data_IF_434624134324
#
_entry.id   IF_434624134324
#
_cell.length_a   1.000
_cell.length_b   1.000
_cell.length_c   1.000
_cell.angle_alpha   90.00
_cell.angle_beta   90.00
_cell.angle_gamma   90.00
#
_symmetry.space_group_name_H-M   'P 1'
#
loop_
_entity.id
_entity.type
_entity.pdbx_description
1 polymer ?
#
# COMPACT_ATOMS: atom_id res chain seq x y z
N UNK A 1 -40.60 5.07 -28.09
CA UNK A 1 -39.07 5.03 -29.02
C UNK A 1 -38.30 6.13 -28.27
N UNK A 2 -37.41 6.20 -26.91
CA UNK A 2 -36.68 7.09 -26.89
C UNK A 2 -36.18 6.83 -27.36
N UNK A 3 -35.01 8.11 -28.05
CA UNK A 3 -34.21 9.19 -28.69
C UNK A 3 -33.01 8.77 -28.21
N UNK A 4 -32.22 7.79 -28.85
CA UNK A 4 -30.89 7.85 -28.04
C UNK A 4 -30.37 9.27 -28.44
N UNK A 5 -29.90 10.24 -27.09
CA UNK A 5 -29.17 11.07 -27.29
C UNK A 5 -27.56 10.38 -27.50
N UNK A 6 -26.80 11.41 -28.47
CA UNK A 6 -25.81 10.79 -29.03
C UNK A 6 -25.27 11.87 -28.08
N UNK A 7 -24.26 11.37 -27.17
CA UNK A 7 -23.40 11.84 -25.56
C UNK A 7 -22.35 12.72 -27.20
N UNK A 8 -21.69 13.39 -26.26
CA UNK A 8 -20.66 14.65 -26.44
C UNK A 8 -19.50 14.35 -26.04
N UNK A 9 -18.16 14.63 -26.79
CA UNK A 9 -17.25 14.25 -25.79
C UNK A 9 -16.81 14.96 -24.60
N UNK A 10 -17.50 15.87 -24.14
CA UNK A 10 -17.55 16.68 -22.72
C UNK A 10 -19.13 15.98 -21.61
N UNK A 11 -19.91 14.89 -22.03
CA UNK A 11 -20.77 14.29 -21.35
C UNK A 11 -19.69 13.11 -21.19
N UNK A 12 -18.99 12.32 -21.55
CA UNK A 12 -17.81 11.24 -21.41
C UNK A 12 -16.94 11.55 -20.54
N UNK A 13 -15.99 13.02 -20.61
CA UNK A 13 -15.26 13.29 -19.85
C UNK A 13 -15.70 13.68 -18.26
N UNK A 14 -17.22 14.42 -18.60
CA UNK A 14 -18.10 14.60 -16.69
C UNK A 14 -18.18 13.56 -16.26
N UNK A 15 -18.32 11.94 -17.14
CA UNK A 15 -18.45 10.68 -16.41
C UNK A 15 -17.85 10.27 -15.92
N UNK A 16 -16.21 10.39 -16.34
CA UNK A 16 -15.02 9.90 -15.83
C UNK A 16 -14.71 10.60 -14.77
N UNK A 17 -14.80 12.08 -14.49
CA UNK A 17 -14.94 12.82 -13.38
C UNK A 17 -15.64 12.23 -12.07
N UNK A 18 -16.74 12.28 -12.61
CA UNK A 18 -17.95 11.74 -11.69
C UNK A 18 -17.84 10.46 -10.88
N UNK A 19 -16.89 9.61 -11.93
CA UNK A 19 -16.72 8.22 -11.27
C UNK A 19 -15.01 7.88 -10.48
N UNK A 20 -14.73 9.26 -10.39
CA UNK A 20 -13.25 9.48 -9.11
C UNK A 20 -13.82 9.69 -7.70
N UNK A 21 -15.42 10.18 -7.85
CA UNK A 21 -15.87 10.10 -6.29
C UNK A 21 -15.79 8.42 -5.65
N UNK A 22 -16.66 7.73 -6.62
CA UNK A 22 -16.60 5.95 -6.39
C UNK A 22 -15.49 5.91 -5.83
N UNK A 23 -14.15 6.17 -6.54
CA UNK A 23 -12.77 5.23 -6.66
C UNK A 23 -12.34 6.20 -5.13
N UNK A 24 -12.16 7.65 -4.82
CA UNK A 24 -11.50 7.80 -3.81
C UNK A 24 -12.75 7.56 -2.58
N UNK A 25 -13.91 7.11 -2.45
CA UNK A 25 -14.83 6.41 -1.40
C UNK A 25 -14.28 5.22 -1.28
N UNK A 26 -14.18 4.46 -2.09
CA UNK A 26 -13.53 2.71 -1.92
C UNK A 26 -12.37 2.88 -1.25
N UNK A 27 -11.48 3.62 -1.67
CA UNK A 27 -9.85 3.60 -1.34
C UNK A 27 -10.13 4.24 0.05
N UNK A 28 -10.78 5.40 0.31
CA UNK A 28 -11.42 5.48 2.06
C UNK A 28 -11.73 4.75 2.61
N UNK A 29 -12.56 3.68 1.95
CA UNK A 29 -13.56 2.53 2.49
C UNK A 29 -12.69 1.67 2.77
N UNK A 30 -11.77 0.96 1.94
CA UNK A 30 -10.76 0.16 1.39
C UNK A 30 -9.15 0.63 3.19
N UNK A 31 -8.92 1.75 3.28
CA UNK A 31 -8.03 2.32 4.20
C UNK A 31 -8.18 2.13 5.57
N UNK A 32 -9.67 2.53 5.58
CA UNK A 32 -10.71 2.57 7.43
C UNK A 32 -11.09 0.79 7.61
N UNK A 33 -11.27 0.10 6.66
CA UNK A 33 -11.29 -0.96 6.95
C UNK A 33 -9.87 -2.09 7.51
N UNK A 34 -9.00 -0.80 6.85
CA UNK A 34 -7.21 -1.80 7.51
C UNK A 34 -6.81 -1.06 8.26
N UNK A 35 -7.99 -0.10 9.60
CA UNK A 35 -6.87 0.48 10.35
C UNK A 35 -6.72 1.71 10.56
N UNK A 36 -6.41 2.11 9.03
CA UNK A 36 -5.77 3.75 9.34
C UNK A 36 -6.59 4.70 9.93
N UNK A 37 -7.81 4.56 10.12
CA UNK A 37 -8.44 5.69 10.91
C UNK A 37 -9.69 5.43 11.21
N UNK A 38 -10.52 5.91 12.48
CA UNK A 38 -11.73 4.92 12.27
C UNK A 38 -12.66 6.16 11.66
N UNK A 39 -13.75 5.38 11.19
CA UNK A 39 -15.01 5.75 10.27
C UNK A 39 -16.22 4.99 10.60
N UNK A 40 -16.93 5.41 10.98
CA UNK A 40 -18.23 4.65 11.21
C UNK A 40 -19.10 4.52 10.46
N UNK A 41 -18.94 5.76 9.44
CA UNK A 41 -20.05 6.40 8.34
C UNK A 41 -19.61 5.72 7.22
N UNK A 42 -18.65 5.66 7.04
CA UNK A 42 -18.18 5.26 5.51
C UNK A 42 -18.88 4.08 4.74
N UNK A 43 -18.82 3.07 5.83
CA UNK A 43 -19.76 2.04 5.00
C UNK A 43 -21.30 2.41 4.72
N UNK A 44 -21.93 3.69 5.11
CA UNK A 44 -23.25 3.79 4.41
C UNK A 44 -23.25 3.97 2.85
N UNK A 45 -22.53 4.63 2.40
CA UNK A 45 -21.60 5.69 1.18
C UNK A 45 -20.77 4.21 0.61
N UNK A 46 -20.25 3.12 0.63
CA UNK A 46 -19.84 2.34 0.35
C UNK A 46 -19.65 0.73 0.85
N UNK A 47 -20.52 0.22 0.29
CA UNK A 47 -20.87 -0.87 0.97
C UNK A 47 -20.04 -2.26 0.57
N UNK A 48 -19.16 -2.13 -0.59
CA UNK A 48 -18.09 -3.30 -0.71
C UNK A 48 -16.82 -2.61 -0.34
N UNK A 49 -16.20 -3.66 0.37
CA UNK A 49 -14.42 -3.25 0.73
C UNK A 49 -14.26 -3.39 -0.99
N UNK A 50 -13.77 -2.17 -1.73
CA UNK A 50 -13.55 -2.85 -2.91
C UNK A 50 -11.93 -3.72 -2.89
N UNK A 51 -11.04 -3.72 -4.14
CA UNK A 51 -10.40 -4.94 -4.23
C UNK A 51 -8.51 -3.68 -3.50
N UNK A 52 -8.02 -5.05 -2.78
CA UNK A 52 -6.84 -4.85 -2.42
C UNK A 52 -6.29 -3.42 -3.07
N UNK A 53 -5.55 -2.77 -1.82
CA UNK A 53 -5.30 -1.14 -2.38
C UNK A 53 -3.51 -1.36 -1.89
N UNK A 54 -2.08 -1.10 -2.57
CA UNK A 54 -1.14 -1.10 -2.48
C UNK A 54 -0.75 -0.17 -0.95
N UNK A 55 0.10 -0.40 -0.12
CA UNK A 55 0.48 0.22 1.00
C UNK A 55 0.39 1.10 1.12
N UNK A 56 0.85 1.97 0.19
CA UNK A 56 1.24 3.58 -0.14
C UNK A 56 0.60 4.36 -0.56
N UNK A 57 -0.57 3.97 -1.05
CA UNK A 57 -1.85 4.37 -1.62
C UNK A 57 -2.95 4.70 -0.40
N UNK A 58 -2.56 3.62 1.04
CA UNK A 58 -3.34 3.54 1.70
C UNK A 58 -2.37 5.12 2.88
N UNK A 59 -1.41 4.69 3.49
CA UNK A 59 -0.49 5.51 3.81
C UNK A 59 -0.62 6.94 3.09
N UNK A 60 -0.96 6.92 1.55
CA UNK A 60 -1.08 8.46 0.87
C UNK A 60 -2.69 9.00 1.76
N UNK A 61 -3.64 8.06 1.86
CA UNK A 61 -4.81 8.52 2.16
C UNK A 61 -5.13 9.38 3.25
N UNK A 62 -4.13 8.21 4.52
CA UNK A 62 -4.22 8.55 5.83
C UNK A 62 -3.81 10.55 5.80
N UNK A 63 -2.04 10.73 5.13
CA UNK A 63 -1.55 11.32 5.38
C UNK A 63 -2.47 12.79 4.81
N UNK A 64 -3.40 12.24 3.85
CA UNK A 64 -4.47 13.56 3.24
C UNK A 64 -5.47 13.26 4.59
N UNK A 65 -5.92 12.36 4.67
CA UNK A 65 -7.43 12.39 5.67
C UNK A 65 -6.73 13.42 7.12
N UNK A 66 -5.68 12.81 7.41
CA UNK A 66 -4.68 13.57 8.73
C UNK A 66 -4.33 15.08 8.59
N UNK A 67 -3.91 15.10 7.44
CA UNK A 67 -2.98 17.19 6.60
C UNK A 67 -4.66 17.91 6.81
N UNK A 68 -6.06 17.40 6.51
CA UNK A 68 -7.08 18.11 5.90
C UNK A 68 -7.75 18.44 7.81
N UNK A 69 -7.83 17.06 8.47
CA UNK A 69 -7.87 17.32 9.73
C UNK A 69 -7.74 18.46 10.35
N UNK A 70 -6.23 18.29 10.53
CA UNK A 70 -5.41 19.42 11.54
C UNK A 70 -5.53 21.06 11.08
N UNK A 71 -6.17 21.41 9.78
CA UNK A 71 -6.41 22.45 8.90
C UNK A 71 -7.71 22.57 9.54
N UNK A 72 -8.79 22.00 9.94
CA UNK A 72 -10.24 21.39 10.08
C UNK A 72 -10.37 22.05 11.56
N UNK A 73 -9.14 21.34 12.20
CA UNK A 73 -9.92 21.51 13.79
C UNK A 73 -8.72 23.26 13.97
N UNK A 74 -7.80 23.74 13.60
CA UNK A 74 -6.98 24.55 13.89
C UNK A 74 -8.32 25.68 13.03
N UNK A 75 -9.06 25.82 12.35
CA UNK A 75 -10.47 26.50 11.76
C UNK A 75 -10.93 26.50 12.82
N UNK A 76 -11.31 25.62 13.10
CA UNK A 76 -12.87 25.40 14.45
C UNK A 76 -12.62 26.25 15.62
N UNK A 77 -11.12 25.45 16.15
CA UNK A 77 -10.50 26.14 17.54
C UNK A 77 -10.87 27.59 17.50
N UNK A 78 -10.00 28.49 16.43
CA UNK A 78 -9.86 29.28 16.15
C UNK A 78 -11.27 30.57 16.21
N UNK A 79 -12.19 30.15 15.38
CA UNK A 79 -13.86 30.35 15.39
C UNK A 79 -14.54 30.70 16.78
N UNK A 80 -13.85 29.79 17.82
CA UNK A 80 -15.08 29.53 18.64
C UNK A 80 -15.77 28.87 18.63
N UNK A 81 -16.08 28.25 17.57
CA UNK A 81 -17.57 27.34 17.37
C UNK A 81 -17.85 26.57 18.61
N UNK A 82 -18.78 27.16 19.58
CA UNK A 82 -19.59 25.33 20.33
C UNK A 82 -20.18 24.47 20.15
N UNK A 83 -19.68 23.25 19.79
CA UNK A 83 -20.86 22.43 19.94
C UNK A 83 -21.62 21.98 20.47
N UNK A 84 -22.63 22.79 20.07
CA UNK A 84 -24.04 22.21 20.37
C UNK A 84 -24.69 21.35 19.09
N UNK A 85 -25.82 20.31 19.57
CA UNK A 85 -26.21 19.64 18.80
C UNK A 85 -27.63 20.37 18.15
N UNK A 86 -27.52 20.22 17.09
CA UNK A 86 -29.24 20.25 16.19
C UNK A 86 -29.06 20.44 14.99
N UNK A 87 -30.09 20.22 14.78
CA UNK A 87 -30.66 19.50 13.06
C UNK A 87 -30.77 20.07 12.09
N UNK A 88 -30.83 21.61 12.41
CA UNK A 88 -30.28 22.21 10.91
C UNK A 88 -29.30 22.72 10.10
N UNK A 89 -28.16 22.12 10.31
CA UNK A 89 -26.68 22.34 10.44
C UNK A 89 -26.10 21.27 9.33
N UNK A 90 -26.60 20.81 8.74
CA UNK A 90 -26.13 20.10 7.02
C UNK A 90 -26.74 20.48 5.41
N UNK A 91 -26.20 20.49 4.82
CA UNK A 91 -27.45 20.58 3.95
C UNK A 91 -26.02 20.19 2.48
N UNK A 92 -26.75 18.96 1.67
CA UNK A 92 -26.16 18.96 0.28
C UNK A 92 -26.96 19.42 -1.08
N UNK A 93 -26.07 19.84 -2.04
CA UNK A 93 -26.67 20.91 -2.84
C UNK A 93 -26.10 20.27 -4.03
N UNK A 94 -26.68 19.53 -5.12
CA UNK A 94 -26.51 19.65 -6.71
C UNK A 94 -26.67 20.63 -7.49
N UNK A 95 -24.95 21.21 -7.47
CA UNK A 95 -24.42 21.70 -8.52
C UNK A 95 -23.50 21.58 -9.05
N UNK A 96 -23.17 22.71 -10.26
CA UNK A 96 -22.13 22.72 -11.27
C UNK A 96 -20.82 23.48 -10.81
N UNK A 97 -20.27 23.14 -10.31
CA UNK A 97 -19.22 24.22 -9.42
C UNK A 97 -18.26 25.36 -11.08
N UNK A 98 -18.74 24.58 -12.23
CA UNK A 98 -18.04 25.65 -13.15
C UNK A 98 -19.26 26.54 -13.44
N UNK A 99 -20.69 26.32 -13.35
CA UNK A 99 -21.51 27.23 -13.36
C UNK A 99 -21.62 28.25 -12.28
N UNK A 100 -21.43 29.29 -11.81
CA UNK A 100 -21.47 30.50 -10.44
C UNK A 100 -22.42 30.84 -10.14
N UNK A 101 -22.90 31.69 -11.36
CA UNK A 101 -24.47 32.39 -10.73
C UNK A 101 -25.22 30.98 -10.12
N UNK A 102 -25.46 29.60 -11.14
CA UNK A 102 -26.07 28.74 -10.52
C UNK A 102 -25.74 28.43 -8.91
N UNK A 103 -24.67 28.12 -9.02
CA UNK A 103 -24.13 28.05 -7.36
C UNK A 103 -24.15 29.25 -6.30
N UNK A 104 -24.13 30.01 -6.84
CA UNK A 104 -24.50 31.12 -5.91
C UNK A 104 -25.98 31.38 -5.88
N UNK A 105 -26.92 31.44 -6.41
CA UNK A 105 -28.28 31.22 -6.05
C UNK A 105 -28.82 30.46 -5.54
N UNK A 106 -28.52 28.96 -5.67
CA UNK A 106 -28.41 27.56 -4.68
C UNK A 106 -28.11 27.81 -3.46
N UNK A 107 -26.99 28.45 -3.30
CA UNK A 107 -26.35 29.09 -1.87
C UNK A 107 -27.34 29.67 -0.96
N UNK A 108 -27.69 30.92 -1.73
CA UNK A 108 -28.66 31.89 -1.05
C UNK A 108 -29.70 31.17 -0.61
N UNK A 109 -30.44 30.61 -1.64
CA UNK A 109 -31.49 30.07 -1.36
C UNK A 109 -31.56 28.97 -0.16
N UNK A 110 -30.41 27.96 0.17
CA UNK A 110 -30.26 27.55 1.53
C UNK A 110 -29.55 28.36 2.63
N UNK A 111 -29.75 29.61 2.27
CA UNK A 111 -29.08 31.09 3.63
C UNK A 111 -28.11 30.84 3.88
N UNK A 112 -26.76 30.23 3.21
CA UNK A 112 -25.30 31.04 3.23
C UNK A 112 -25.16 32.13 4.21
N UNK A 113 -24.36 32.57 4.73
CA UNK A 113 -24.33 33.73 5.46
C UNK A 113 -22.71 34.02 5.22
N UNK A 114 -22.58 35.14 4.16
CA UNK A 114 -21.02 35.66 3.89
C UNK A 114 -20.33 35.98 4.87
N UNK A 115 -20.96 36.40 6.11
CA UNK A 115 -20.55 37.74 7.23
C UNK A 115 -19.90 36.60 8.13
N UNK A 116 -20.26 34.90 8.29
CA UNK A 116 -19.88 34.55 8.66
C UNK A 116 -18.23 33.57 8.54
N UNK A 117 -17.58 33.68 9.45
CA UNK A 117 -16.07 32.48 9.13
C UNK A 117 -16.08 31.39 8.20
N UNK A 118 -15.79 31.24 7.11
CA UNK A 118 -15.82 30.27 6.30
C UNK A 118 -15.31 29.10 5.77
N UNK A 119 -14.70 28.16 5.88
CA UNK A 119 -14.18 27.53 5.63
C UNK A 119 -14.51 26.69 4.06
N UNK A 120 -13.96 26.74 3.14
CA UNK A 120 -13.61 26.17 1.58
C UNK A 120 -12.95 24.83 1.54
N UNK A 121 -13.48 23.30 1.27
CA UNK A 121 -12.62 22.02 0.84
C UNK A 121 -12.70 22.00 0.21
N UNK A 122 -11.68 22.04 -0.84
CA UNK A 122 -11.68 21.95 -1.85
C UNK A 122 -10.65 19.97 -2.18
N UNK A 123 -11.03 19.06 -2.19
CA UNK A 123 -10.47 17.84 -1.74
C UNK A 123 -9.98 16.76 -2.80
N UNK A 124 -8.91 17.04 -3.93
CA UNK A 124 -8.74 16.56 -4.94
C UNK A 124 -10.22 16.90 -6.34
N UNK A 125 -10.61 18.39 -6.05
CA UNK A 125 -11.66 18.54 -6.99
C UNK A 125 -11.25 19.82 -8.36
N UNK A 126 -10.30 21.00 -7.86
CA UNK A 126 -10.38 21.75 -8.74
C UNK A 126 -9.14 21.51 -9.93
N UNK A 127 -8.53 20.36 -10.14
CA UNK A 127 -7.99 19.60 -10.87
C UNK A 127 -8.50 19.17 -12.03
N UNK A 128 -9.94 18.99 -12.20
CA UNK A 128 -10.95 18.39 -13.42
C UNK A 128 -11.68 19.53 -13.44
N UNK A 129 -11.34 20.40 -13.20
CA UNK A 129 -11.95 21.84 -14.00
C UNK A 129 -10.78 22.42 -14.97
N UNK A 130 -10.95 23.59 -15.90
CA UNK A 130 -9.64 23.85 -16.63
C UNK A 130 -9.66 25.07 -15.48
N UNK A 131 -7.66 25.64 -15.81
CA UNK A 131 -7.18 26.47 -15.22
C UNK A 131 -8.21 28.11 -15.28
N UNK A 132 -8.82 28.12 -16.15
CA UNK A 132 -10.04 29.57 -16.16
C UNK A 132 -10.71 29.28 -15.23
N UNK A 133 -12.03 27.77 -14.92
CA UNK A 133 -12.89 27.89 -14.39
C UNK A 133 -12.63 27.85 -13.06
N UNK A 134 -12.08 26.93 -12.54
CA UNK A 134 -10.98 27.25 -11.16
C UNK A 134 -10.99 28.18 -10.73
N UNK A 135 -9.77 29.63 -11.65
CA UNK A 135 -9.57 30.49 -11.38
C UNK A 135 -10.76 31.66 -10.61
N UNK A 136 -11.66 31.09 -11.71
CA UNK A 136 -13.19 32.18 -11.16
C UNK A 136 -14.00 31.63 -9.81
N UNK A 137 -13.80 30.02 -10.04
CA UNK A 137 -14.29 29.93 -8.23
C UNK A 137 -13.59 30.33 -7.07
N UNK A 138 -12.38 30.20 -7.37
CA UNK A 138 -11.12 30.60 -6.20
C UNK A 138 -11.51 32.09 -5.72
N UNK A 139 -11.78 32.67 -7.04
CA UNK A 139 -11.80 34.36 -6.65
C UNK A 139 -13.18 34.97 -6.34
N UNK A 140 -13.95 34.05 -6.79
CA UNK A 140 -15.16 34.46 -6.45
C UNK A 140 -15.46 34.19 -5.01
N UNK A 141 -15.41 32.84 -4.24
CA UNK A 141 -15.34 32.48 -2.94
C UNK A 141 -14.38 33.46 -2.01
N UNK A 142 -13.25 34.11 -2.72
CA UNK A 142 -12.27 35.52 -2.06
C UNK A 142 -12.78 36.55 -1.43
N UNK A 143 -13.97 36.51 -2.92
CA UNK A 143 -14.68 38.12 -3.14
C UNK A 143 -16.09 38.19 -2.27
N UNK A 144 -17.19 36.65 -2.37
CA UNK A 144 -18.16 36.53 -1.31
C UNK A 144 -17.77 36.23 -0.34
N UNK A 145 -16.94 36.11 0.57
CA UNK A 145 -16.64 35.69 2.28
C UNK A 145 -15.28 36.87 2.32
N UNK A 146 -15.84 37.85 3.31
CA UNK A 146 -14.76 38.57 3.86
C UNK A 146 -14.04 38.11 4.81
N UNK A 147 -14.08 36.88 5.37
CA UNK A 147 -13.21 35.92 6.14
C UNK A 147 -13.14 34.45 6.23
N UNK A 148 -12.62 33.96 5.59
CA UNK A 148 -12.61 32.81 4.89
C UNK A 148 -11.38 31.92 5.38
N UNK A 149 -10.82 30.70 4.74
CA UNK A 149 -10.07 29.73 4.74
C UNK A 149 -10.14 28.99 3.45
N UNK A 150 -9.49 28.61 2.28
CA UNK A 150 -9.50 27.61 1.21
C UNK A 150 -8.32 26.46 1.64
N UNK A 151 -9.11 25.50 1.57
CA UNK A 151 -8.21 24.20 1.80
C UNK A 151 -7.96 23.63 0.56
N UNK A 152 -7.16 23.79 -0.24
CA UNK A 152 -7.17 23.09 -1.59
C UNK A 152 -5.56 21.30 -1.75
N UNK A 153 -6.27 19.98 -1.69
CA UNK A 153 -6.00 19.09 -1.46
C UNK A 153 -5.29 18.58 -3.02
N UNK A 154 -4.63 18.23 -3.72
CA UNK A 154 -4.45 18.04 -5.24
C UNK A 154 -3.37 17.86 -5.79
N UNK A 155 -2.74 17.53 -6.73
CA UNK A 155 -1.78 16.96 -7.35
C UNK A 155 -0.50 18.38 -7.62
N UNK A 156 0.88 18.10 -7.72
CA UNK A 156 2.09 18.58 -7.64
C UNK A 156 2.97 18.02 -8.14
N UNK A 157 3.48 19.09 -8.49
CA UNK A 157 5.15 18.73 -9.22
C UNK A 157 5.18 17.99 -10.60
N UNK A 158 3.92 17.73 -11.55
CA UNK A 158 3.03 17.22 -12.45
C UNK A 158 4.45 17.48 -13.34
N UNK A 159 5.50 18.06 -13.85
CA UNK A 159 6.13 18.34 -14.79
C UNK A 159 7.38 17.29 -15.33
N UNK A 160 7.57 16.31 -13.99
CA UNK A 160 8.87 14.98 -14.25
C UNK A 160 7.91 14.43 -15.06
N UNK A 161 9.08 13.51 -14.86
CA UNK A 161 8.88 12.12 -15.54
C UNK A 161 7.74 11.17 -14.83
N UNK A 162 7.36 11.23 -13.53
CA UNK A 162 6.33 10.55 -12.75
C UNK A 162 5.18 11.41 -12.94
N UNK A 163 4.60 12.73 -12.90
CA UNK A 163 3.48 13.31 -13.18
C UNK A 163 3.27 13.26 -14.84
N UNK A 164 4.25 12.82 -15.87
CA UNK A 164 3.50 12.83 -16.89
C UNK A 164 2.85 11.36 -17.11
N UNK A 165 3.58 10.13 -16.21
CA UNK A 165 2.94 8.38 -16.26
C UNK A 165 2.03 8.81 -15.53
N UNK A 166 1.58 9.44 -13.88
CA UNK A 166 0.34 9.52 -13.81
C UNK A 166 -0.60 9.78 -14.62
N UNK A 167 -0.33 11.27 -15.24
CA UNK A 167 -1.70 12.14 -16.10
C UNK A 167 -1.83 10.63 -17.45
N UNK A 168 -0.51 10.03 -18.09
CA UNK A 168 -1.20 8.93 -19.23
C UNK A 168 -1.89 7.89 -18.61
N UNK A 169 -1.40 7.70 -17.59
CA UNK A 169 -2.35 6.83 -16.50
C UNK A 169 -3.89 6.88 -16.01
N UNK A 170 -3.96 8.43 -16.03
CA UNK A 170 -5.23 8.72 -15.79
C UNK A 170 -6.17 8.88 -17.01
N UNK A 171 -5.42 9.27 -18.34
CA UNK A 171 -5.66 9.44 -19.20
C UNK A 171 -6.86 7.82 -20.09
N UNK A 172 -5.67 6.99 -19.84
CA UNK A 172 -6.49 5.74 -20.23
C UNK A 172 -7.20 4.94 -19.10
N UNK A 173 -7.92 6.03 -18.18
CA UNK A 173 -8.78 5.35 -17.65
C UNK A 173 -10.18 6.87 -17.72
N UNK A 174 -10.17 7.15 -19.12
CA UNK A 174 -10.61 8.56 -19.26
C UNK A 174 -10.82 9.51 -18.53
N UNK A 175 -10.30 9.57 -17.13
CA UNK A 175 -10.04 10.95 -16.97
C UNK A 175 -9.16 11.92 -17.40
N UNK A 176 -9.62 12.91 -17.59
CA UNK A 176 -8.66 14.15 -17.82
C UNK A 176 -8.05 14.95 -16.87
N UNK A 177 -7.18 15.05 -16.67
CA UNK A 177 -7.10 16.52 -15.24
C UNK A 177 -6.54 17.96 -15.92
N UNK A 178 -8.12 18.37 -16.45
CA UNK A 178 -8.19 19.36 -16.95
C UNK A 178 -7.23 20.93 -16.20
N UNK A 179 -7.20 20.94 -15.47
CA UNK A 179 -6.31 22.05 -14.85
C UNK A 179 -4.87 21.77 -13.79
N UNK A 180 -4.25 20.66 -14.82
CA UNK A 180 -2.95 19.91 -14.19
C UNK A 180 -1.71 21.20 -15.02
N UNK A 181 -2.00 22.12 -15.49
CA UNK A 181 -0.92 22.91 -16.24
C UNK A 181 -0.70 23.99 -14.45
N UNK A 182 -2.16 24.18 -13.75
CA UNK A 182 -1.64 24.57 -12.45
C UNK A 182 -0.59 23.89 -10.98
N UNK A 183 -0.89 22.69 -11.58
CA UNK A 183 -0.09 21.48 -10.80
C UNK A 183 1.87 21.45 -10.63
N UNK A 184 1.85 22.31 -11.34
CA UNK A 184 3.28 22.62 -11.96
C UNK A 184 4.73 22.59 -10.62
N UNK A 185 3.88 23.14 -9.56
CA UNK A 185 4.50 23.72 -8.18
C UNK A 185 3.84 23.47 -7.00
N UNK A 186 4.99 23.70 -6.11
CA UNK A 186 3.86 24.39 -4.75
C UNK A 186 3.90 25.65 -4.85
N UNK A 187 4.81 26.39 -5.97
CA UNK A 187 4.71 27.99 -5.99
C UNK A 187 3.35 28.47 -7.24
N UNK A 188 3.69 27.25 -7.94
CA UNK A 188 2.13 27.10 -9.00
C UNK A 188 0.72 27.67 -8.02
N UNK A 189 0.39 26.89 -6.95
CA UNK A 189 -0.51 26.29 -6.06
C UNK A 189 -0.79 27.76 -5.58
N UNK A 190 0.47 27.99 -4.60
CA UNK A 190 0.34 29.54 -3.91
C UNK A 190 -0.30 30.60 -5.22
N UNK A 191 0.49 30.59 -6.16
CA UNK A 191 0.29 31.83 -6.96
C UNK A 191 -1.08 31.90 -7.56
N UNK A 192 -1.91 30.78 -7.71
CA UNK A 192 -3.31 30.90 -8.34
C UNK A 192 -4.11 31.38 -7.13
N UNK A 193 -3.81 30.74 -5.90
CA UNK A 193 -4.66 31.72 -4.98
C UNK A 193 -4.45 33.16 -4.36
N UNK A 194 -3.11 33.51 -4.53
CA UNK A 194 -2.52 35.12 -4.66
C UNK A 194 -2.79 35.92 -5.41
N UNK A 195 -2.73 35.51 -6.76
CA UNK A 195 -3.81 36.18 -8.10
C UNK A 195 -5.14 36.45 -7.55
N UNK A 196 -6.03 35.34 -7.13
CA UNK A 196 -7.03 35.21 -6.93
C UNK A 196 -7.63 36.50 -5.78
N UNK A 197 -6.83 37.00 -4.87
CA UNK A 197 -7.29 37.76 -4.12
C UNK A 197 -7.05 37.44 -2.56
N UNK A 198 -6.44 36.30 -2.41
CA UNK A 198 -6.10 35.43 -0.89
C UNK A 198 -5.05 36.33 -0.53
N UNK A 199 -5.22 36.56 1.06
CA UNK A 199 -4.19 37.77 1.69
C UNK A 199 -2.69 36.75 2.06
N UNK A 200 -3.03 35.15 2.50
CA UNK A 200 -1.55 34.89 3.05
C UNK A 200 -2.06 32.90 2.44
N UNK A 201 -1.06 32.73 1.64
CA UNK A 201 -1.39 31.16 1.15
C UNK A 201 -0.15 30.53 1.49
N UNK A 202 0.15 29.50 1.85
CA UNK A 202 0.94 28.37 2.04
C UNK A 202 0.74 26.85 1.42
N UNK A 203 1.92 26.17 1.44
CA UNK A 203 1.31 25.06 0.45
C UNK A 203 2.70 24.00 1.04
N UNK A 204 2.23 22.72 1.17
CA UNK A 204 2.95 21.77 1.57
C UNK A 204 3.16 20.29 0.73
N UNK A 205 4.05 19.92 0.09
CA UNK A 205 4.17 18.75 -0.52
C UNK A 205 3.42 17.69 0.65
N UNK A 206 2.87 16.15 0.22
CA UNK A 206 2.18 15.42 1.19
C UNK A 206 3.54 14.54 2.25
N UNK A 207 4.76 14.51 1.37
CA UNK A 207 5.83 13.80 1.53
C UNK A 207 6.19 15.00 3.33
N UNK A 208 6.40 16.05 3.01
CA UNK A 208 6.40 17.04 4.18
C UNK A 208 5.40 16.96 5.13
N UNK A 209 4.12 17.19 4.79
CA UNK A 209 3.24 16.49 5.87
C UNK A 209 3.07 15.50 6.49
N UNK A 210 3.58 14.42 5.77
CA UNK A 210 3.65 12.85 6.56
C UNK A 210 4.96 12.61 7.04
N UNK A 211 5.82 13.97 6.80
CA UNK A 211 7.16 13.49 8.10
C UNK A 211 7.31 14.48 9.41
N UNK A 212 5.56 15.02 9.66
CA UNK A 212 5.53 15.98 10.65
C UNK A 212 4.46 15.23 11.42
N UNK A 213 3.87 14.10 11.04
CA UNK A 213 2.54 13.31 11.67
C UNK A 213 3.59 13.08 13.27
N UNK A 214 2.78 12.31 14.31
CA UNK A 214 3.12 12.11 15.58
C UNK A 214 3.97 10.86 14.79
N UNK A 215 5.04 10.33 15.51
CA UNK A 215 5.55 9.32 14.95
C UNK A 215 4.81 8.20 15.77
N UNK A 216 4.35 7.76 16.92
CA UNK A 216 3.48 7.07 17.12
C UNK A 216 2.30 6.35 16.51
N UNK A 217 2.10 7.96 15.68
CA UNK A 217 0.77 7.79 14.37
C UNK A 217 1.65 6.93 13.67
N UNK A 218 2.68 7.58 13.04
CA UNK A 218 3.57 6.89 11.86
C UNK A 218 3.54 5.23 12.19
N UNK A 219 4.44 5.05 13.34
CA UNK A 219 4.54 3.45 13.83
C UNK A 219 4.03 3.00 13.80
N UNK A 220 2.59 3.53 13.97
CA UNK A 220 0.59 2.62 14.28
C UNK A 220 0.44 2.64 12.78
N UNK A 221 0.55 3.26 11.80
CA UNK A 221 0.03 2.86 10.77
C UNK A 221 1.04 2.16 9.90
N UNK A 222 2.15 2.18 10.08
CA UNK A 222 3.43 0.97 9.44
C UNK A 222 3.14 0.34 9.98
N UNK A 223 3.06 -0.47 10.96
CA UNK A 223 2.50 -1.48 11.63
C UNK A 223 1.47 -2.13 10.90
N UNK A 224 0.41 -1.45 10.23
CA UNK A 224 -1.17 -2.72 9.71
C UNK A 224 -0.50 -3.09 8.23
N UNK A 225 0.47 -2.13 7.44
CA UNK A 225 0.70 -2.86 6.36
C UNK A 225 2.19 -2.73 5.82
N UNK A 226 3.36 -3.65 5.48
CA UNK A 226 4.20 -4.18 5.18
C UNK A 226 4.62 -3.04 4.09
N UNK A 227 5.35 -2.23 3.64
CA UNK A 227 5.43 -1.24 2.90
C UNK A 227 7.13 -1.67 2.42
N UNK A 228 7.71 -2.49 0.90
CA UNK A 228 9.10 -2.73 0.72
C UNK A 228 9.62 -1.61 0.00
N UNK A 229 8.71 -0.74 -0.83
CA UNK A 229 9.54 0.48 -1.76
C UNK A 229 9.06 1.57 -0.88
N UNK A 230 9.62 1.59 -0.21
CA UNK A 230 9.60 3.30 0.10
C UNK A 230 9.51 4.45 -0.26
N UNK A 231 10.22 4.33 -1.61
CA UNK A 231 10.39 5.39 -2.76
C UNK A 231 9.49 5.60 -3.51
N UNK A 232 8.49 4.84 -3.76
CA UNK A 232 6.99 4.68 -4.48
C UNK A 232 6.08 5.64 -3.29
N UNK A 233 6.27 5.15 -2.73
CA UNK A 233 5.46 6.25 -1.15
C UNK A 233 6.03 7.76 -1.10
N UNK A 234 7.33 7.93 -1.27
CA UNK A 234 8.03 9.47 -1.26
C UNK A 234 7.67 9.65 -2.82
N UNK A 235 8.35 9.30 -3.84
CA UNK A 235 7.43 9.74 -5.49
C UNK A 235 5.83 10.02 -5.39
N UNK A 236 4.74 9.18 -4.55
CA UNK A 236 3.69 9.36 -4.68
C UNK A 236 3.23 10.78 -3.54
N UNK A 237 3.88 10.95 -2.66
CA UNK A 237 3.34 11.57 -1.47
C UNK A 237 4.27 13.13 -2.03
N UNK A 238 5.37 13.10 -2.44
CA UNK A 238 5.86 14.32 -3.33
C UNK A 238 5.19 15.33 -4.24
N UNK A 239 4.07 14.37 -5.01
CA UNK A 239 3.00 14.79 -6.35
C UNK A 239 2.06 14.93 -5.82
N UNK A 240 1.33 15.11 -4.42
CA UNK A 240 0.51 15.81 -4.26
C UNK A 240 0.86 16.87 -2.99
N UNK A 241 -0.19 18.06 -3.03
CA UNK A 241 0.24 19.16 -2.02
C UNK A 241 -1.09 19.13 -1.12
N UNK A 242 -1.24 19.47 -0.02
CA UNK A 242 -2.03 20.79 0.62
C UNK A 242 -1.90 21.98 0.68
N UNK A 243 -2.56 22.85 0.16
CA UNK A 243 -2.28 23.87 0.33
C UNK A 243 -3.53 24.61 0.81
N UNK A 244 -3.55 25.86 1.86
CA UNK A 244 -4.03 26.74 2.24
C UNK A 244 -4.40 28.36 2.16
N UNK A 245 -5.14 28.52 1.79
CA UNK A 245 -5.08 29.94 2.10
C UNK A 245 -6.36 30.76 2.70
N UNK A 246 -5.77 31.97 3.30
CA UNK A 246 -6.64 32.98 4.52
C UNK A 246 -7.02 34.03 3.71
N UNK A 247 -7.79 34.51 3.55
CA UNK A 247 -8.23 36.00 3.90
C UNK A 247 -9.22 36.45 5.23
N UNK A 248 -8.77 37.50 5.78
CA UNK A 248 -9.30 37.48 7.16
C UNK A 248 -9.35 38.88 7.53
N UNK A 249 -10.72 39.59 7.26
CA UNK A 249 -11.55 40.88 7.27
C UNK A 249 -11.56 40.97 9.18
N UNK A 250 -11.70 40.11 9.75
CA UNK A 250 -12.12 40.33 11.06
C UNK A 250 -10.60 40.16 11.87
N UNK A 251 -9.66 39.97 11.35
CA UNK A 251 -8.12 40.47 12.37
C UNK A 251 -8.12 39.31 13.40
N UNK A 252 -8.62 38.06 13.08
CA UNK A 252 -8.50 36.85 13.89
C UNK A 252 -7.20 36.64 14.24
N UNK A 253 -5.92 36.89 14.46
CA UNK A 253 -4.73 37.05 14.81
C UNK A 253 -4.57 35.70 14.39
N UNK A 254 -3.49 36.12 13.24
CA UNK A 254 -2.24 34.72 12.72
C UNK A 254 -3.14 33.50 12.82
N UNK A 255 -4.06 33.20 11.78
CA UNK A 255 -4.10 31.45 11.16
C UNK A 255 -2.64 31.12 10.79
N UNK A 256 -1.46 31.91 10.94
CA UNK A 256 -0.19 31.04 11.39
C UNK A 256 -0.37 30.13 11.87
N UNK A 257 -0.98 28.30 11.38
CA UNK A 257 -0.80 27.38 12.20
C UNK A 257 0.38 27.70 13.20
N UNK A 258 0.45 27.37 14.08
CA UNK A 258 2.22 27.15 15.02
C UNK A 258 2.68 26.31 14.03
N UNK A 259 3.51 26.81 13.39
CA UNK A 259 4.84 25.79 12.61
C UNK A 259 6.02 25.51 13.65
N UNK A 260 5.79 26.74 15.02
CA UNK A 260 6.77 26.05 16.23
C UNK A 260 7.26 24.79 16.12
N UNK A 261 5.79 23.87 15.84
CA UNK A 261 6.21 22.41 16.02
C UNK A 261 6.32 21.81 14.76
N UNK A 262 6.17 22.30 13.83
CA UNK A 262 6.61 21.81 12.28
C UNK A 262 8.16 22.26 11.72
N UNK A 263 9.01 22.96 12.09
CA UNK A 263 10.43 24.27 11.37
C UNK A 263 11.13 23.86 12.64
N UNK A 264 11.17 23.83 14.06
CA UNK A 264 11.83 23.67 14.77
C UNK A 264 12.28 22.45 15.34
N UNK A 265 13.24 21.44 15.63
CA UNK A 265 14.05 20.31 16.22
C UNK A 265 14.70 21.51 17.54
N UNK A 266 13.99 21.32 18.57
CA UNK A 266 14.89 21.61 19.62
C UNK A 266 13.92 21.38 20.86
N UNK A 267 13.75 20.12 21.85
CA UNK A 267 13.89 20.36 23.41
C UNK A 267 12.38 19.72 23.50
N UNK A 268 12.48 18.09 23.79
CA UNK A 268 11.64 17.55 24.84
C UNK A 268 10.49 17.64 26.18
N UNK A 269 9.42 17.48 26.30
CA UNK A 269 8.60 16.99 27.27
C UNK A 269 8.20 18.10 27.52
N UNK A 270 6.74 18.46 27.24
CA UNK A 270 5.67 18.88 28.25
C UNK A 270 4.42 19.53 26.72
N UNK A 271 3.92 18.39 26.54
CA UNK A 271 2.22 18.83 26.26
C UNK A 271 1.03 17.92 25.81
N UNK A 272 1.34 16.67 26.64
CA UNK A 272 0.11 15.41 26.86
C UNK A 272 0.44 15.45 27.87
N UNK A 273 -0.53 16.37 29.06
CA UNK A 273 -1.37 15.27 30.48
C UNK A 273 -2.55 16.52 30.48
N UNK A 274 -3.77 15.37 30.33
CA UNK A 274 -5.08 15.48 30.44
C UNK A 274 -5.91 15.51 29.21
N UNK A 275 -6.46 14.17 28.88
CA UNK A 275 -7.73 13.87 29.34
C UNK A 275 -7.51 12.61 29.66
N UNK A 276 -6.79 11.37 30.90
CA UNK A 276 -7.48 10.35 30.81
C UNK A 276 -8.91 10.14 31.48
N UNK A 277 -9.87 10.21 30.38
CA UNK A 277 -11.11 9.45 30.20
C UNK A 277 -11.25 7.90 30.53
N UNK A 278 -11.74 7.73 31.45
CA UNK A 278 -11.60 5.98 31.68
C UNK A 278 -13.25 5.70 30.98
N UNK A 279 -13.38 4.69 30.43
CA UNK A 279 -14.68 4.74 30.01
C UNK A 279 -14.73 3.56 28.84
N UNK A 280 -14.20 2.10 28.89
CA UNK A 280 -15.09 1.37 28.69
C UNK A 280 -14.62 0.11 27.38
N UNK A 281 -13.56 -0.55 27.47
CA UNK A 281 -12.95 -1.60 26.71
C UNK A 281 -14.12 -2.15 25.69
N UNK A 282 -14.32 -2.24 24.47
CA UNK A 282 -15.32 -2.82 23.96
C UNK A 282 -14.45 -3.22 22.21
N UNK A 283 -13.39 -4.22 22.44
CA UNK A 283 -12.72 -5.35 21.16
C UNK A 283 -14.14 -5.35 20.44
N UNK A 284 -13.85 -5.25 19.40
CA UNK A 284 -14.46 -5.81 18.05
C UNK A 284 -13.42 -5.74 16.94
N UNK A 285 -12.27 -6.12 16.56
CA UNK A 285 -12.32 -7.53 16.01
C UNK A 285 -12.23 -7.65 14.09
N UNK A 286 -10.78 -7.38 13.95
CA UNK A 286 -10.07 -7.86 13.14
C UNK A 286 -8.83 -8.55 13.57
N UNK A 287 -8.11 -9.77 13.87
CA UNK A 287 -7.96 -10.19 14.50
C UNK A 287 -6.12 -9.86 14.39
N UNK A 288 -5.31 -9.43 15.38
CA UNK A 288 -3.97 -9.11 15.56
C UNK A 288 -3.50 -10.40 14.92
N UNK A 289 -2.61 -10.96 13.85
CA UNK A 289 -2.17 -11.82 14.21
C UNK A 289 -1.63 -12.89 15.35
N UNK A 290 -2.44 -13.86 15.57
CA UNK A 290 -1.69 -14.22 16.70
C UNK A 290 -0.50 -14.75 16.57
N UNK A 291 -0.25 -15.16 18.02
CA UNK A 291 1.39 -15.36 18.04
C UNK A 291 1.87 -16.82 17.13
N UNK A 292 0.53 -17.66 17.13
CA UNK A 292 0.71 -18.70 16.55
C UNK A 292 0.67 -18.49 14.97
N UNK A 293 -0.12 -17.45 14.14
CA UNK A 293 0.08 -16.83 12.78
C UNK A 293 1.11 -15.94 12.42
N UNK A 294 1.92 -15.69 13.45
CA UNK A 294 3.21 -15.17 13.09
C UNK A 294 4.35 -15.92 13.44
N UNK A 295 4.39 -17.08 14.63
CA UNK A 295 5.91 -17.78 14.63
C UNK A 295 5.59 -19.01 14.28
N UNK A 296 4.50 -19.62 14.80
CA UNK A 296 4.33 -21.19 14.51
C UNK A 296 3.67 -21.70 13.36
N UNK A 297 2.32 -21.04 12.73
CA UNK A 297 2.03 -21.13 11.07
C UNK A 297 2.63 -21.36 10.46
N UNK A 298 3.57 -20.28 10.23
CA UNK A 298 4.43 -20.49 9.25
C UNK A 298 5.74 -21.28 9.34
N UNK A 299 6.11 -21.81 10.94
CA UNK A 299 7.04 -23.22 11.11
C UNK A 299 6.02 -24.20 10.11
N UNK A 300 4.74 -24.53 10.71
CA UNK A 300 4.08 -25.79 10.66
C UNK A 300 3.78 -25.61 9.28
N UNK A 301 4.18 -25.13 8.69
CA UNK A 301 4.06 -25.03 6.88
C UNK A 301 5.07 -25.20 6.63
N UNK A 302 6.05 -25.06 6.90
CA UNK A 302 7.54 -25.28 6.32
C UNK A 302 7.84 -26.75 6.88
N UNK A 303 7.28 -27.38 7.44
CA UNK A 303 7.25 -28.94 8.12
C UNK A 303 6.47 -29.54 7.35
N UNK A 304 5.50 -29.40 6.79
CA UNK A 304 4.25 -29.86 5.87
C UNK A 304 4.72 -29.67 4.60
N UNK A 305 5.24 -28.48 3.96
CA UNK A 305 5.90 -28.56 2.91
C UNK A 305 7.14 -28.93 2.13
N UNK A 306 8.30 -28.69 2.99
CA UNK A 306 9.23 -30.10 3.07
C UNK A 306 8.69 -31.43 3.10
N UNK A 307 7.85 -31.75 4.22
CA UNK A 307 7.65 -33.30 3.86
C UNK A 307 6.97 -33.71 2.56
N UNK A 308 5.78 -32.93 2.63
CA UNK A 308 5.72 -33.37 1.30
C UNK A 308 6.45 -33.04 -0.42
N UNK A 309 6.96 -31.83 -0.12
CA UNK A 309 8.26 -31.94 -1.02
C UNK A 309 9.19 -33.35 -1.56
N UNK A 310 10.03 -33.29 -0.44
CA UNK A 310 11.25 -34.59 -0.09
C UNK A 310 10.37 -35.57 -0.29
N UNK A 311 9.34 -36.00 0.36
CA UNK A 311 8.56 -37.16 -0.12
C UNK A 311 8.51 -37.32 -1.20
N UNK A 312 7.35 -37.34 -2.07
CA UNK A 312 7.04 -36.93 -3.66
C UNK A 312 8.81 -37.27 -4.12
N UNK A 313 10.01 -36.80 -3.41
CA UNK A 313 11.21 -36.72 -4.33
C UNK A 313 11.70 -38.17 -4.57
N UNK A 314 11.87 -38.32 -2.88
CA UNK A 314 12.68 -39.64 -2.14
C UNK A 314 11.79 -40.90 -3.05
N UNK A 315 10.52 -41.44 -2.95
CA UNK A 315 9.81 -42.18 -3.82
C UNK A 315 9.90 -42.10 -5.26
N UNK A 316 9.67 -40.90 -5.92
CA UNK A 316 10.37 -41.09 -7.23
C UNK A 316 11.73 -41.74 -7.24
N UNK A 317 12.64 -41.71 -6.89
CA UNK A 317 14.06 -42.29 -7.05
C UNK A 317 14.02 -44.05 -6.76
N UNK A 318 13.66 -44.19 -5.30
CA UNK A 318 12.87 -45.84 -4.83
C UNK A 318 12.16 -46.35 -6.17
N UNK A 319 11.73 -45.87 -7.13
CA UNK A 319 10.20 -46.41 -8.13
C UNK A 319 11.12 -46.83 -9.27
N UNK A 320 12.45 -46.34 -9.35
CA UNK A 320 13.41 -46.00 -10.81
C UNK A 320 14.43 -46.64 -10.27
N UNK A 321 14.71 -47.68 -9.11
CA UNK A 321 15.77 -48.29 -9.21
C UNK A 321 16.25 -49.29 -9.90
N UNK A 322 17.46 -49.02 -10.65
CA UNK A 322 17.62 -50.35 -11.92
C UNK A 322 17.77 -49.53 -13.31
N UNK A 323 16.72 -48.37 -13.80
CA UNK A 323 16.36 -47.40 -14.79
C UNK A 323 17.31 -46.37 -14.85
N UNK A 324 18.11 -45.92 -15.93
CA UNK A 324 18.97 -44.93 -16.39
C UNK A 324 18.56 -43.54 -16.61
N UNK A 325 17.99 -43.27 -15.90
CA UNK A 325 17.15 -42.17 -16.25
C UNK A 325 16.78 -40.89 -15.49
N UNK A 326 17.55 -39.48 -14.79
CA UNK A 326 17.16 -38.47 -13.82
C UNK A 326 16.32 -37.99 -14.23
N UNK A 327 15.33 -38.32 -15.50
CA UNK A 327 14.25 -36.98 -15.85
C UNK A 327 12.97 -37.41 -14.74
N UNK A 328 12.41 -38.56 -14.38
CA UNK A 328 11.45 -38.95 -13.40
C UNK A 328 11.83 -37.85 -12.06
N UNK A 329 12.93 -38.41 -11.61
CA UNK A 329 13.29 -37.80 -10.37
C UNK A 329 13.32 -36.16 -10.48
N UNK A 330 13.97 -35.88 -11.58
CA UNK A 330 13.93 -34.22 -11.53
C UNK A 330 12.90 -33.52 -11.75
N UNK A 331 12.18 -34.11 -12.63
CA UNK A 331 10.51 -32.95 -12.52
C UNK A 331 9.96 -33.66 -11.20
N UNK A 332 9.99 -34.77 -10.35
CA UNK A 332 9.13 -34.97 -9.35
C UNK A 332 9.60 -34.04 -8.24
N UNK A 333 10.66 -33.95 -8.18
CA UNK A 333 11.13 -33.09 -7.52
C UNK A 333 10.43 -31.61 -7.73
N UNK A 334 11.47 -31.38 -8.94
CA UNK A 334 10.93 -29.54 -9.23
C UNK A 334 9.33 -29.43 -9.29
N UNK A 335 8.65 -30.28 -10.03
CA UNK A 335 6.61 -30.56 -9.66
C UNK A 335 6.33 -30.14 -8.08
N UNK A 336 6.86 -31.03 -7.68
CA UNK A 336 6.40 -31.15 -5.96
C UNK A 336 6.65 -29.60 -5.41
N UNK A 337 8.10 -29.16 -5.23
CA UNK A 337 8.73 -27.70 -4.87
C UNK A 337 7.82 -26.77 -4.79
N UNK A 338 7.55 -27.23 -6.82
CA UNK A 338 6.64 -25.54 -7.23
C UNK A 338 5.26 -25.61 -6.66
N UNK A 339 4.53 -27.34 -6.27
CA UNK A 339 3.23 -27.15 -5.61
C UNK A 339 2.78 -26.78 -4.31
N UNK A 340 4.45 -27.26 -3.79
CA UNK A 340 4.09 -26.46 -2.02
C UNK A 340 4.20 -25.26 -2.28
N UNK A 341 4.91 -24.81 -2.96
CA UNK A 341 5.56 -22.76 -2.98
C UNK A 341 4.33 -22.47 -3.34
N UNK A 342 3.23 -23.21 -4.37
CA UNK A 342 1.98 -22.33 -4.63
C UNK A 342 1.03 -22.45 -3.54
N UNK A 343 1.06 -23.28 -2.46
CA UNK A 343 0.14 -24.32 -1.73
C UNK A 343 0.11 -22.99 -0.41
N UNK A 344 1.58 -23.03 -0.45
CA UNK A 344 2.16 -22.91 1.20
C UNK A 344 2.97 -21.27 1.34
N UNK A 345 3.38 -21.02 0.19
CA UNK A 345 3.76 -19.52 0.19
C UNK A 345 3.83 -18.58 0.41
N UNK A 346 2.10 -18.57 0.67
CA UNK A 346 1.51 -16.92 1.47
C UNK A 346 1.37 -17.24 2.79
N UNK A 347 1.78 -18.76 3.57
CA UNK A 347 1.85 -18.63 4.99
C UNK A 347 3.23 -18.76 5.57
N UNK A 348 4.42 -19.39 4.78
CA UNK A 348 5.15 -19.22 5.16
C UNK A 348 6.67 -19.00 4.21
N UNK A 349 5.95 -18.09 2.86
CA UNK A 349 7.00 -17.80 2.42
C UNK A 349 7.75 -18.72 0.86
N UNK A 350 7.21 -20.11 1.97
CA UNK A 350 7.60 -21.29 0.73
C UNK A 350 9.40 -21.57 0.81
N UNK A 351 9.54 -21.61 1.89
CA UNK A 351 11.06 -21.87 1.33
C UNK A 351 11.69 -22.94 1.01
N UNK A 352 11.10 -24.29 2.04
CA UNK A 352 11.26 -25.60 1.74
C UNK A 352 13.07 -25.79 2.45
N UNK A 353 13.94 -25.49 2.29
CA UNK A 353 15.41 -25.30 2.41
C UNK A 353 16.00 -24.25 2.97
N UNK A 354 16.84 -25.31 4.17
CA UNK A 354 17.83 -24.26 5.08
C UNK A 354 18.78 -23.47 4.04
N UNK A 355 19.44 -23.58 2.76
CA UNK A 355 19.66 -22.63 2.19
C UNK A 355 19.23 -21.39 1.39
N UNK A 356 17.90 -21.79 1.19
CA UNK A 356 16.99 -20.71 0.98
C UNK A 356 16.57 -19.77 2.23
N UNK A 357 16.36 -20.44 3.01
CA UNK A 357 16.19 -19.42 4.32
C UNK A 357 17.04 -18.58 4.76
N UNK A 358 18.06 -19.00 4.39
CA UNK A 358 19.81 -18.42 5.21
C UNK A 358 19.74 -17.49 3.92
N UNK A 359 19.37 -17.54 2.73
CA UNK A 359 19.75 -16.74 1.84
C UNK A 359 18.59 -15.24 1.77
N UNK A 360 17.79 -15.77 1.75
CA UNK A 360 15.63 -14.99 2.42
C UNK A 360 16.53 -13.60 3.30
N UNK A 361 16.92 -14.52 4.35
CA UNK A 361 17.66 -13.79 5.68
C UNK A 361 18.63 -13.00 5.41
N UNK A 362 19.50 -13.34 4.54
CA UNK A 362 21.11 -12.46 4.61
C UNK A 362 20.38 -11.08 3.54
N UNK A 363 19.51 -11.44 2.52
CA UNK A 363 19.07 -10.38 1.45
C UNK A 363 17.76 -9.64 2.35
N UNK A 364 17.47 -9.67 3.98
CA UNK A 364 16.39 -8.64 4.72
C UNK A 364 14.79 -9.44 4.12
N UNK A 365 14.70 -10.75 3.89
CA UNK A 365 13.50 -10.79 3.42
C UNK A 365 12.91 -11.77 4.48
N UNK A 366 13.69 -12.39 5.82
CA UNK A 366 13.16 -12.75 6.91
C UNK A 366 13.85 -12.18 8.27
N UNK A 367 13.29 -12.21 9.67
CA UNK A 367 13.75 -11.67 10.73
C UNK A 367 14.89 -13.15 11.18
N UNK A 368 15.87 -12.80 12.16
CA UNK A 368 16.96 -14.14 12.60
C UNK A 368 15.92 -15.03 13.56
N UNK A 369 15.00 -14.15 13.78
CA UNK A 369 14.35 -15.04 15.21
C UNK A 369 13.36 -16.10 14.44
N UNK A 370 13.13 -16.45 13.18
CA UNK A 370 12.37 -16.93 12.47
C UNK A 370 13.56 -18.03 11.54
N UNK A 371 14.89 -17.59 11.35
CA UNK A 371 15.43 -18.20 10.75
C UNK A 371 15.98 -19.71 11.04
N UNK A 372 15.92 -19.66 12.83
CA UNK A 372 16.14 -20.86 13.37
C UNK A 372 15.41 -22.13 13.52
N UNK A 373 14.13 -21.57 13.76
CA UNK A 373 12.78 -22.10 13.71
C UNK A 373 12.22 -23.07 12.40
N UNK A 374 12.92 -22.04 10.99
CA UNK A 374 12.58 -22.63 9.94
C UNK A 374 13.37 -23.64 9.45
N UNK A 375 15.16 -23.40 9.83
CA UNK A 375 15.35 -24.35 9.34
C UNK A 375 15.56 -25.85 10.31
N UNK A 376 14.96 -25.67 11.14
CA UNK A 376 14.55 -26.87 12.08
C UNK A 376 13.33 -27.73 11.50
N UNK A 377 12.44 -26.63 11.00
CA UNK A 377 11.06 -27.21 10.76
C UNK A 377 11.28 -27.90 9.38
N UNK A 378 12.03 -27.66 8.73
CA UNK A 378 12.31 -28.29 7.19
C UNK A 378 13.02 -29.36 7.71
N UNK A 379 14.32 -29.42 8.32
CA UNK A 379 15.29 -30.81 8.84
C UNK A 379 13.92 -31.34 9.34
N UNK A 380 13.14 -31.18 10.12
CA UNK A 380 11.63 -32.72 11.07
C UNK A 380 11.28 -32.44 9.67
N UNK A 381 10.75 -32.12 8.59
CA UNK A 381 10.15 -32.21 7.39
C UNK A 381 11.04 -32.68 6.73
N UNK A 382 12.31 -33.08 5.74
CA UNK A 382 12.74 -33.99 5.72
C UNK A 382 13.20 -35.51 6.35
N UNK A 383 13.07 -35.45 7.91
CA UNK A 383 12.87 -36.91 8.44
C UNK A 383 11.77 -37.54 8.86
N UNK A 384 10.24 -36.56 8.56
CA UNK A 384 9.37 -37.09 8.69
C UNK A 384 9.03 -38.13 6.78
N UNK A 385 9.71 -36.69 6.11
CA UNK A 385 9.41 -37.55 4.59
C UNK A 385 10.00 -38.85 4.46
N UNK A 386 11.33 -38.99 4.72
CA UNK A 386 12.01 -40.29 5.10
C UNK A 386 11.33 -41.57 5.67
N UNK A 387 10.95 -41.09 6.89
CA UNK A 387 9.57 -42.24 7.45
C UNK A 387 8.98 -42.53 6.84
N UNK A 388 8.23 -41.55 5.87
CA UNK A 388 6.97 -41.74 5.44
C UNK A 388 6.99 -42.56 3.60
N UNK A 389 8.08 -41.89 3.59
CA UNK A 389 8.85 -42.90 2.24
C UNK A 389 9.32 -44.49 1.79
N UNK A 390 9.86 -44.83 3.58
CA UNK A 390 10.00 -46.21 4.33
C UNK A 390 8.64 -46.84 4.55
N UNK A 391 7.79 -46.50 5.20
CA UNK A 391 6.44 -46.71 5.08
C UNK A 391 5.36 -47.36 4.01
N UNK A 392 5.90 -47.21 2.96
CA UNK A 392 5.02 -46.99 1.88
C UNK A 392 5.83 -47.40 0.43
N UNK A 393 7.25 -47.80 0.60
CA UNK A 393 7.76 -48.57 -0.08
C UNK A 393 8.38 -49.90 0.32
N UNK A 394 8.79 -50.66 -0.37
CA UNK A 394 9.18 -52.50 -0.29
C UNK A 394 10.59 -52.11 0.54
N UNK A 395 11.22 -52.99 1.67
CA UNK A 395 11.97 -53.10 2.43
C UNK A 395 13.14 -53.07 1.45
N UNK A 396 13.47 -54.09 -0.07
CA UNK A 396 14.25 -54.07 -0.73
C UNK A 396 14.25 -52.67 -1.51
N UNK A 397 13.23 -51.51 -1.99
CA UNK A 397 13.47 -51.02 -2.73
C UNK A 397 14.10 -50.08 -1.71
N UNK A 398 13.81 -49.54 -0.89
CA UNK A 398 14.63 -48.31 0.42
C UNK A 398 15.44 -48.82 0.38
N UNK A 399 16.07 -49.95 0.74
CA UNK A 399 17.45 -50.53 1.32
C UNK A 399 18.36 -50.44 -0.06
N UNK A 400 17.62 -50.42 -1.33
CA UNK A 400 18.56 -50.19 -2.70
C UNK A 400 18.64 -49.20 -2.96
N UNK A 401 18.29 -47.78 -2.32
CA UNK A 401 18.00 -46.53 -2.68
C UNK A 401 19.26 -45.93 -1.87
N UNK A 402 20.54 -46.14 -2.37
CA UNK A 402 21.47 -45.40 -2.35
C UNK A 402 21.38 -43.65 -2.65
N UNK A 403 21.09 -43.09 -1.52
CA UNK A 403 20.76 -41.08 -2.15
C UNK A 403 21.62 -40.97 -3.53
N UNK A 404 20.97 -40.11 -3.93
CA UNK A 404 21.82 -39.31 -5.42
C UNK A 404 23.49 -39.01 -4.99
N UNK A 405 23.25 -38.14 -3.66
CA UNK A 405 24.54 -37.88 -3.13
C UNK A 405 25.42 -38.48 -2.94
N UNK A 406 25.15 -39.90 -2.77
CA UNK A 406 26.19 -41.14 -2.21
C UNK A 406 27.25 -41.88 -2.90
N UNK A 407 26.65 -41.58 -4.79
CA UNK A 407 26.97 -42.55 -5.62
C UNK A 407 27.78 -41.98 -6.55
N UNK A 408 27.95 -40.49 -6.21
CA UNK A 408 28.39 -39.75 -7.15
C UNK A 408 30.09 -39.06 -6.63
N UNK A 409 30.32 -39.53 -4.96
CA UNK A 409 31.87 -39.06 -4.23
C UNK A 409 31.93 -40.43 -3.98
N UNK A 410 32.71 -41.05 -4.82
CA UNK A 410 33.43 -42.70 -4.25
C UNK A 410 34.76 -42.23 -4.07
N UNK A 411 35.12 -41.08 -4.13
CA UNK A 411 37.24 -40.84 -3.73
C UNK A 411 37.60 -39.64 -3.47
N UNK A 412 38.50 -39.39 -2.83
CA UNK A 412 38.44 -37.97 -1.75
C UNK A 412 39.32 -36.91 -2.99
N UNK A 413 39.21 -37.50 -4.19
CA UNK A 413 39.37 -36.57 -4.86
C UNK A 413 38.35 -35.77 -5.93
N UNK A 414 36.71 -36.40 -5.61
CA UNK A 414 35.94 -35.96 -5.82
C UNK A 414 34.89 -34.72 -5.05
N UNK A 415 35.49 -34.88 -4.02
CA UNK A 415 35.19 -33.86 -2.98
C UNK A 415 34.72 -32.30 -3.29
N UNK A 416 36.19 -32.12 -3.85
CA UNK A 416 36.13 -30.17 -4.37
C UNK A 416 35.39 -30.33 -5.42
N UNK A 417 35.03 -30.87 -6.20
CA UNK A 417 33.87 -30.80 -7.63
C UNK A 417 32.88 -30.81 -6.94
N UNK A 418 32.68 -31.85 -6.35
CA UNK A 418 31.01 -31.71 -6.15
C UNK A 418 30.90 -30.29 -4.84
N UNK A 419 32.04 -30.41 -4.43
CA UNK A 419 31.03 -29.05 -3.63
C UNK A 419 30.99 -27.59 -4.23
N UNK A 420 32.12 -27.76 -5.20
CA UNK A 420 32.20 -26.58 -6.40
C UNK A 420 30.76 -26.58 -7.19
N UNK A 421 30.24 -27.67 -7.63
CA UNK A 421 28.89 -28.03 -8.27
C UNK A 421 27.49 -27.71 -7.33
N UNK A 422 27.62 -27.92 -6.33
CA UNK A 422 26.81 -27.53 -5.23
C UNK A 422 26.27 -25.92 -4.97
N UNK A 423 27.88 -25.75 -4.92
CA UNK A 423 27.57 -23.86 -5.08
C UNK A 423 26.97 -23.24 -5.86
N UNK A 424 27.72 -23.91 -6.97
CA UNK A 424 26.88 -22.96 -8.37
C UNK A 424 25.46 -23.15 -8.18
N UNK A 425 25.13 -24.67 -8.18
CA UNK A 425 23.48 -24.87 -8.18
C UNK A 425 22.94 -24.29 -7.34
N UNK A 426 23.44 -24.38 -5.95
CA UNK A 426 22.63 -23.68 -4.43
C UNK A 426 22.53 -22.01 -4.99
N UNK A 427 23.83 -21.50 -5.54
CA UNK A 427 23.44 -20.29 -6.18
C UNK A 427 22.65 -20.04 -7.29
N UNK A 428 22.37 -20.28 -8.26
CA UNK A 428 21.41 -20.48 -9.27
C UNK A 428 20.00 -20.80 -8.84
N UNK A 429 19.65 -21.62 -7.65
CA UNK A 429 18.29 -21.50 -7.02
C UNK A 429 17.82 -20.61 -6.15
N UNK A 430 18.92 -19.87 -5.31
CA UNK A 430 19.02 -19.24 -4.26
C UNK A 430 18.87 -17.69 -5.36
N UNK A 431 19.57 -17.38 -6.62
CA UNK A 431 19.03 -16.11 -7.53
C UNK A 431 17.56 -16.21 -8.16
N UNK A 432 17.21 -17.29 -8.32
CA UNK A 432 15.62 -17.26 -8.93
C UNK A 432 15.09 -17.17 -7.63
N UNK A 433 14.85 -17.97 -6.72
CA UNK A 433 14.17 -16.87 -5.42
C UNK A 433 14.54 -15.81 -5.08
N UNK A 434 15.57 -15.09 -4.92
CA UNK A 434 16.18 -13.77 -4.56
C UNK A 434 14.85 -12.78 -5.69
N UNK A 435 15.55 -13.09 -7.18
CA UNK A 435 14.99 -11.97 -8.12
C UNK A 435 13.24 -12.22 -8.27
N UNK A 436 12.92 -13.52 -8.09
CA UNK A 436 11.58 -14.55 -8.64
C UNK A 436 10.40 -14.40 -7.60
N UNK A 437 10.93 -13.92 -6.33
CA UNK A 437 10.07 -14.55 -5.13
C UNK A 437 10.27 -13.15 -4.13
N UNK A 438 11.75 -12.58 -3.89
CA UNK A 438 11.93 -11.76 -2.62
C UNK A 438 11.55 -10.12 -3.16
N UNK A 439 12.73 -9.94 -4.74
CA UNK A 439 12.88 -8.58 -4.98
C UNK A 439 12.09 -8.04 -5.59
N UNK A 440 11.33 -7.03 -5.12
CA UNK A 440 9.86 -6.17 -5.51
C UNK A 440 9.92 -5.69 -6.95
N UNK A 441 11.02 -5.96 -7.39
CA UNK A 441 10.98 -5.29 -8.85
C UNK A 441 10.69 -6.57 -9.85
N UNK A 442 11.55 -7.45 -9.62
CA UNK A 442 11.50 -8.63 -10.53
C UNK A 442 10.39 -9.44 -9.80
N UNK A 443 9.92 -10.02 -9.04
CA UNK A 443 8.83 -10.49 -8.39
C UNK A 443 7.77 -10.99 -9.51
N UNK A 444 7.60 -12.33 -9.79
CA UNK A 444 6.45 -12.42 -10.67
C UNK A 444 5.73 -13.45 -10.00
N UNK A 445 4.48 -14.03 -10.53
CA UNK A 445 3.68 -14.76 -10.13
C UNK A 445 3.94 -16.13 -11.04
N UNK A 446 5.10 -16.07 -11.38
CA UNK A 446 5.58 -17.08 -11.81
C UNK A 446 6.93 -18.17 -11.29
N UNK A 447 6.86 -17.05 -10.09
CA UNK A 447 8.02 -17.73 -9.12
C UNK A 447 8.24 -19.29 -8.43
N UNK A 448 7.00 -19.60 -8.19
CA UNK A 448 6.70 -21.15 -7.59
C UNK A 448 7.30 -21.88 -8.75
N UNK A 449 6.60 -21.72 -9.88
CA UNK A 449 6.88 -22.86 -11.00
C UNK A 449 8.38 -22.58 -11.46
N UNK A 450 8.98 -21.22 -11.34
CA UNK A 450 10.50 -20.77 -12.12
C UNK A 450 11.50 -21.55 -10.77
N UNK A 451 11.05 -21.34 -9.77
CA UNK A 451 11.94 -22.40 -8.28
C UNK A 451 12.32 -23.71 -8.72
N UNK A 452 10.91 -24.26 -9.21
CA UNK A 452 10.45 -25.73 -9.12
C UNK A 452 11.74 -25.92 -10.66
N UNK A 453 11.17 -25.73 -11.73
CA UNK A 453 12.15 -25.92 -12.50
C UNK A 453 13.55 -25.59 -12.44
N UNK A 454 14.03 -24.65 -11.53
CA UNK A 454 15.59 -24.77 -11.41
C UNK A 454 16.24 -25.43 -10.67
N UNK A 455 15.21 -26.37 -9.24
CA UNK A 455 15.29 -27.54 -8.95
C UNK A 455 15.11 -28.88 -10.06
N UNK A 456 14.22 -28.60 -11.20
CA UNK A 456 14.74 -29.68 -11.91
C UNK A 456 16.04 -29.30 -12.58
N UNK A 457 16.64 -28.87 -13.40
CA UNK A 457 16.87 -28.42 -14.01
C UNK A 457 18.60 -28.64 -12.91
N UNK A 458 18.32 -28.39 -11.75
CA UNK A 458 19.73 -28.81 -11.44
C UNK A 458 20.20 -30.10 -10.92
N UNK A 459 18.72 -31.27 -10.96
CA UNK A 459 18.74 -32.44 -10.46
C UNK A 459 19.64 -33.50 -12.05
N UNK A 460 18.91 -32.53 -13.01
CA UNK A 460 19.30 -33.16 -13.97
C UNK A 460 20.82 -33.24 -14.42
N UNK A 461 21.35 -31.54 -13.63
CA UNK A 461 22.70 -31.30 -14.48
C UNK A 461 24.21 -32.66 -13.37
N UNK A 462 23.31 -32.88 -12.50
CA UNK A 462 24.53 -33.79 -11.11
C UNK A 462 24.05 -33.71 -9.76
#
# INVERSE_FOLDING_TARGET
MASKQTFTYSDTADEAVRATCDDASICKRFATSKGYWTDLYAQYFVRQIGERKAPEINRGYYGRVKGVNLLLDAFLEKTQYSHSLDSDRYCIIAADLRDLPTLEDKLKKFQINPELPTLFLSECVLVYMTPEQSSKLVHWVADTFPTAMFINYEQVNMNDRFGHIMIENLQRRQCNLAGVDLCQSLDSQKERFLSAGWESVNALDMMMVYSMLPQEDVARIERLEFLDEKELLQQLLQHYCICWAVKDKLSLEHLKLRTNKMTSVESKSELFTVATGDGGDNHQNTPKKSFFEHYIQPCLAEIVGSTLFMFVGCVSVMGNVGISGSIQPALAHGLALAIAIAIFGEISGGHFNPAVSVCVYLIGGMELILLVPYVLSQMLGGVIAAGLAKAVTTNEAFGNATGAAFDAIQSAHGTGSATMAEMIMTLFLTMVVSMGAVNGRTRSHLAPFCIGLTVTANILAG
#
